data_IF_708961754784
#
_entry.id   IF_708961754784
#
_cell.length_a   1.000
_cell.length_b   1.000
_cell.length_c   1.000
_cell.angle_alpha   90.00
_cell.angle_beta   90.00
_cell.angle_gamma   90.00
#
_symmetry.space_group_name_H-M   'P 1'
#
loop_
_entity.id
_entity.type
_entity.pdbx_description
1 polymer ?
#
# COMPACT_ATOMS: atom_id res chain seq x y z
N UNK A 1 10.23 12.00 -69.75
CA UNK A 1 10.90 11.27 -68.50
C UNK A 1 10.41 11.56 -67.55
N UNK A 2 9.77 10.83 -66.59
CA UNK A 2 9.27 11.01 -65.19
C UNK A 2 9.90 10.22 -64.50
N UNK A 3 11.31 11.30 -63.41
CA UNK A 3 12.06 10.52 -62.43
C UNK A 3 10.99 10.12 -61.28
N UNK A 4 10.90 8.87 -61.34
CA UNK A 4 10.41 8.45 -59.96
C UNK A 4 11.29 8.20 -58.94
N UNK A 5 10.69 9.16 -57.58
CA UNK A 5 11.40 9.44 -56.53
C UNK A 5 10.98 8.18 -55.33
N UNK A 6 12.24 7.15 -55.26
CA UNK A 6 11.75 5.82 -54.10
C UNK A 6 12.17 6.99 -52.60
N UNK A 7 10.68 6.34 -52.22
CA UNK A 7 10.78 6.89 -50.38
C UNK A 7 11.92 6.47 -49.75
N UNK A 8 12.14 6.96 -48.27
CA UNK A 8 13.38 6.73 -47.34
C UNK A 8 12.36 5.07 -46.80
N UNK A 9 12.88 4.35 -46.38
CA UNK A 9 12.63 3.46 -45.32
C UNK A 9 12.53 4.12 -43.95
N UNK A 10 11.60 3.69 -43.23
CA UNK A 10 11.60 4.42 -41.56
C UNK A 10 12.37 3.27 -41.07
N UNK A 11 12.96 3.52 -40.13
CA UNK A 11 14.30 2.95 -38.81
C UNK A 11 13.27 2.02 -37.72
N UNK A 12 14.01 0.66 -37.99
CA UNK A 12 12.88 -0.19 -37.04
C UNK A 12 12.73 0.12 -35.45
N UNK A 13 12.27 0.26 -34.85
CA UNK A 13 11.81 0.52 -33.84
C UNK A 13 12.16 -0.95 -32.92
N UNK A 14 12.97 -0.74 -32.33
CA UNK A 14 13.73 -2.07 -31.39
C UNK A 14 12.73 -2.15 -30.33
N UNK A 15 12.56 -3.04 -30.13
CA UNK A 15 11.72 -4.17 -29.27
C UNK A 15 11.85 -3.61 -27.57
N UNK A 16 11.40 -3.55 -26.57
CA UNK A 16 11.44 -3.61 -24.95
C UNK A 16 12.17 -4.40 -24.62
N UNK A 17 12.97 -3.77 -24.08
CA UNK A 17 14.13 -5.10 -23.25
C UNK A 17 13.43 -5.55 -22.05
N UNK A 18 12.77 -7.04 -21.47
CA UNK A 18 12.00 -7.63 -20.60
C UNK A 18 13.49 -7.75 -19.68
N UNK A 19 13.25 -6.00 -19.08
CA UNK A 19 14.19 -6.64 -17.31
C UNK A 19 13.41 -6.77 -16.36
N UNK A 20 12.80 -7.90 -16.23
CA UNK A 20 12.45 -8.69 -14.93
C UNK A 20 13.97 -7.62 -13.88
N UNK A 21 13.44 -7.01 -12.86
CA UNK A 21 14.53 -6.29 -11.98
C UNK A 21 13.97 -7.37 -10.82
N UNK A 22 14.58 -8.45 -10.35
CA UNK A 22 14.54 -9.12 -9.13
C UNK A 22 14.38 -8.07 -7.91
N UNK A 23 13.44 -8.28 -7.52
CA UNK A 23 12.97 -7.71 -5.95
C UNK A 23 13.51 -8.23 -5.04
N UNK A 24 14.42 -6.87 -4.63
CA UNK A 24 15.63 -7.67 -3.26
C UNK A 24 14.74 -8.50 -2.23
N UNK A 25 15.34 -9.42 -1.60
CA UNK A 25 14.42 -9.95 -0.75
C UNK A 25 14.78 -9.72 0.65
N UNK A 26 13.98 -8.51 1.19
CA UNK A 26 14.56 -7.87 2.43
C UNK A 26 13.93 -9.35 3.21
N UNK A 27 14.70 -9.45 4.29
CA UNK A 27 14.14 -11.13 5.29
C UNK A 27 12.71 -10.99 5.63
N UNK A 28 12.41 -12.39 5.10
CA UNK A 28 10.95 -12.07 5.59
C UNK A 28 10.46 -12.44 6.43
N UNK A 29 9.71 -11.21 7.12
CA UNK A 29 8.83 -11.25 7.86
C UNK A 29 7.97 -12.90 8.73
N UNK A 30 8.55 -13.41 9.24
CA UNK A 30 8.08 -14.43 10.30
C UNK A 30 6.67 -13.90 10.43
N UNK A 31 5.67 -14.20 10.30
CA UNK A 31 4.11 -14.44 10.24
C UNK A 31 4.28 -15.00 12.07
N UNK A 32 3.63 -14.80 12.52
CA UNK A 32 3.30 -15.25 13.78
C UNK A 32 2.42 -16.47 13.93
N UNK A 33 3.31 -17.69 13.78
CA UNK A 33 1.94 -18.96 13.37
C UNK A 33 0.48 -18.57 13.69
N UNK A 34 0.01 -19.81 13.13
CA UNK A 34 -1.56 -20.08 13.34
C UNK A 34 -1.72 -20.06 14.85
N UNK A 35 -2.71 -19.40 15.08
CA UNK A 35 -3.23 -19.50 16.60
C UNK A 35 -3.24 -21.41 16.82
N UNK A 36 -2.20 -21.83 16.83
CA UNK A 36 -2.06 -23.07 17.39
C UNK A 36 -2.82 -23.76 18.78
N UNK A 37 -3.56 -23.45 19.38
CA UNK A 37 -4.38 -24.37 20.44
C UNK A 37 -4.27 -25.56 19.99
N UNK A 38 -4.20 -26.41 20.22
CA UNK A 38 -3.68 -27.86 19.95
C UNK A 38 -5.36 -28.40 19.48
N UNK A 39 -6.72 -27.60 19.88
CA UNK A 39 -7.87 -27.62 19.96
C UNK A 39 -8.61 -26.77 19.21
N UNK A 40 -7.70 -25.77 18.32
CA UNK A 40 -8.51 -24.41 17.18
C UNK A 40 -9.19 -25.16 16.28
N UNK A 41 -9.96 -25.16 16.12
CA UNK A 41 -10.92 -25.21 14.90
C UNK A 41 -10.20 -25.39 13.53
N UNK A 42 -10.39 -26.44 12.62
CA UNK A 42 -9.37 -26.19 11.36
C UNK A 42 -9.85 -25.16 10.33
N UNK A 43 -9.54 -24.44 10.29
CA UNK A 43 -10.18 -23.52 9.25
C UNK A 43 -10.30 -24.10 7.33
N UNK A 44 -11.11 -24.67 7.08
CA UNK A 44 -11.28 -24.88 5.36
C UNK A 44 -12.44 -23.76 4.87
N UNK A 45 -11.62 -22.96 4.23
CA UNK A 45 -12.76 -21.83 3.20
C UNK A 45 -11.96 -21.91 1.75
N UNK A 46 -11.18 -23.15 1.24
CA UNK A 46 -10.57 -23.23 0.49
C UNK A 46 -9.26 -23.14 -0.45
N UNK A 47 -8.64 -22.31 0.80
CA UNK A 47 -7.23 -22.10 0.51
C UNK A 47 -6.91 -22.55 1.14
N UNK A 48 -5.31 -23.20 0.55
CA UNK A 48 -4.25 -24.07 1.45
C UNK A 48 -3.43 -23.18 2.73
N UNK A 49 -3.47 -23.49 3.47
CA UNK A 49 -2.26 -23.28 4.40
C UNK A 49 -1.26 -22.55 4.41
N UNK A 50 -0.37 -22.93 3.20
CA UNK A 50 0.95 -22.16 2.70
C UNK A 50 -0.02 -20.84 1.91
N UNK A 51 -0.67 -20.88 0.97
CA UNK A 51 -1.33 -19.71 0.43
C UNK A 51 -1.74 -18.73 1.65
N UNK A 52 -2.62 -19.01 2.33
CA UNK A 52 -3.02 -18.20 4.10
C UNK A 52 -2.14 -17.91 4.57
N UNK A 53 -0.87 -18.16 5.06
CA UNK A 53 0.17 -17.64 5.24
C UNK A 53 1.21 -16.64 4.83
N UNK A 54 0.90 -17.06 3.10
CA UNK A 54 1.64 -16.13 2.25
C UNK A 54 0.63 -14.46 1.93
N UNK A 55 -0.21 -14.93 2.36
CA UNK A 55 -1.61 -14.16 2.19
C UNK A 55 -1.26 -13.05 3.12
N UNK A 56 -1.56 -13.72 4.31
CA UNK A 56 -1.33 -13.00 5.78
C UNK A 56 -0.69 -12.04 6.12
N UNK A 57 1.19 -12.27 5.34
CA UNK A 57 2.39 -11.94 5.28
C UNK A 57 2.40 -10.82 4.36
N UNK A 58 1.46 -10.61 3.28
CA UNK A 58 1.09 -9.36 2.33
C UNK A 58 0.18 -8.58 3.08
N UNK A 59 -1.11 -8.88 3.95
CA UNK A 59 -1.72 -8.29 5.06
C UNK A 59 -1.44 -7.66 6.31
N UNK A 60 -0.01 -8.14 6.61
CA UNK A 60 0.59 -7.74 7.77
C UNK A 60 1.35 -6.38 7.09
N UNK A 61 2.34 -6.49 6.37
CA UNK A 61 2.83 -5.09 5.56
C UNK A 61 1.95 -4.05 5.43
N UNK A 62 0.66 -4.23 4.26
CA UNK A 62 -0.31 -3.30 4.36
C UNK A 62 -0.71 -2.69 5.11
N UNK A 63 -1.00 -3.88 6.45
CA UNK A 63 -2.14 -2.94 7.93
C UNK A 63 -0.54 -2.68 8.41
N UNK A 64 0.92 -2.68 8.82
CA UNK A 64 1.54 -1.62 9.07
C UNK A 64 2.30 -0.33 8.02
N UNK A 65 2.12 -0.11 7.04
CA UNK A 65 2.23 0.47 6.55
C UNK A 65 0.90 1.96 6.50
N UNK A 66 -0.57 1.05 6.25
CA UNK A 66 -1.62 2.08 6.44
C UNK A 66 -1.68 2.63 7.82
N UNK A 67 -1.03 1.81 8.59
CA UNK A 67 -1.14 2.32 10.37
C UNK A 67 -0.07 3.39 10.23
N UNK A 68 1.16 2.85 9.73
CA UNK A 68 2.04 4.44 9.99
C UNK A 68 1.82 5.61 9.16
N UNK A 69 1.09 5.34 8.08
CA UNK A 69 0.17 6.10 7.04
C UNK A 69 -0.80 7.63 7.84
N UNK A 70 -1.55 6.20 8.82
CA UNK A 70 -2.77 7.11 9.28
C UNK A 70 -2.00 8.16 10.62
N UNK A 71 -0.99 6.97 11.03
CA UNK A 71 -0.50 8.23 11.99
C UNK A 71 0.70 9.62 11.85
N UNK A 72 0.76 9.18 10.78
CA UNK A 72 1.39 10.62 10.02
C UNK A 72 0.18 11.70 9.56
N UNK A 73 -0.54 10.74 9.02
CA UNK A 73 -1.55 11.79 8.58
C UNK A 73 -2.60 12.65 9.33
N UNK A 74 -2.72 11.43 10.23
CA UNK A 74 -2.98 12.50 11.56
C UNK A 74 -2.33 13.49 12.98
N UNK A 75 -0.93 13.13 12.77
CA UNK A 75 -0.04 14.01 13.43
C UNK A 75 0.08 15.14 12.50
N UNK A 76 0.07 15.29 11.09
CA UNK A 76 -0.21 16.65 10.33
C UNK A 76 -1.45 16.95 10.35
N UNK A 77 -2.17 16.49 10.53
CA UNK A 77 -3.76 17.25 10.83
C UNK A 77 -3.75 18.29 12.30
N UNK A 78 -2.86 17.45 13.23
CA UNK A 78 -2.90 18.15 14.56
C UNK A 78 -1.58 19.64 14.12
N UNK A 79 -0.45 19.82 13.29
CA UNK A 79 0.21 20.37 13.39
C UNK A 79 0.22 20.75 12.40
N UNK A 80 -0.47 20.90 11.33
CA UNK A 80 -0.14 21.95 9.89
C UNK A 80 -0.55 23.58 10.30
N UNK A 81 -0.06 24.17 9.59
CA UNK A 81 -0.40 25.71 10.21
C UNK A 81 0.03 26.72 8.69
N UNK A 82 -0.15 27.54 8.63
CA UNK A 82 -0.35 28.68 7.18
C UNK A 82 -1.38 29.03 6.62
N UNK A 83 -1.37 29.69 5.26
CA UNK A 83 -2.34 30.16 4.20
C UNK A 83 -3.25 29.09 4.18
N UNK A 84 -3.25 27.39 4.10
CA UNK A 84 -3.88 26.61 3.97
C UNK A 84 -4.16 25.91 4.86
N UNK A 85 -4.26 26.46 6.00
CA UNK A 85 -4.66 25.23 7.31
C UNK A 85 -6.01 25.17 7.40
N UNK A 86 -7.44 25.55 6.96
CA UNK A 86 -8.61 25.12 7.27
C UNK A 86 -8.60 24.05 6.09
N UNK A 87 -8.25 24.07 4.62
CA UNK A 87 -8.44 23.12 3.95
C UNK A 87 -7.70 22.04 4.12
N UNK A 88 -6.33 22.09 4.23
CA UNK A 88 -5.69 21.08 4.97
C UNK A 88 -5.72 20.02 6.30
N UNK A 89 -5.99 21.07 7.44
CA UNK A 89 -6.96 20.41 8.48
C UNK A 89 -8.00 19.43 8.31
N UNK A 90 -8.74 20.05 7.48
CA UNK A 90 -10.51 19.48 7.05
C UNK A 90 -9.64 17.83 6.27
N UNK A 91 -9.25 18.15 4.71
CA UNK A 91 -8.70 17.10 3.78
C UNK A 91 -8.01 16.04 4.94
N UNK A 92 -7.19 16.31 5.58
CA UNK A 92 -6.08 15.22 6.45
C UNK A 92 -6.97 14.32 7.50
N UNK A 93 -8.15 15.47 7.79
CA UNK A 93 -9.41 14.65 8.84
C UNK A 93 -10.24 13.44 7.88
N UNK A 94 -10.29 13.96 6.91
CA UNK A 94 -10.91 13.26 6.06
C UNK A 94 -10.03 11.60 5.58
N UNK A 95 -9.12 12.21 5.32
CA UNK A 95 -7.73 10.40 4.95
C UNK A 95 -7.61 10.21 6.29
N UNK A 96 -7.00 10.62 7.23
CA UNK A 96 -7.11 9.86 8.89
C UNK A 96 -7.95 8.72 8.90
N UNK A 97 -9.44 9.53 8.60
CA UNK A 97 -10.45 8.48 9.29
C UNK A 97 -10.92 7.03 8.24
N UNK A 98 -10.57 7.79 7.03
CA UNK A 98 -10.46 6.63 6.39
C UNK A 98 -9.44 5.45 6.49
N UNK A 99 -8.60 5.89 6.50
CA UNK A 99 -7.45 4.81 7.24
C UNK A 99 -7.33 4.29 8.01
N UNK A 100 -7.77 4.94 9.39
CA UNK A 100 -8.44 4.22 10.25
C UNK A 100 -9.69 2.47 10.30
N UNK A 101 -10.61 3.41 9.31
CA UNK A 101 -11.40 2.08 9.09
C UNK A 101 -10.99 1.12 8.10
N UNK A 102 -9.84 1.44 7.37
CA UNK A 102 -9.00 0.46 6.67
C UNK A 102 -8.76 -0.43 7.33
N UNK A 103 -7.53 -0.34 8.49
CA UNK A 103 -6.77 -0.71 9.49
C UNK A 103 -7.49 -2.08 10.04
N UNK A 104 -8.91 -1.73 10.34
CA UNK A 104 -9.91 -2.70 10.95
C UNK A 104 -10.04 -3.92 9.97
N UNK A 105 -10.70 -3.37 8.52
CA UNK A 105 -10.73 -4.57 7.49
C UNK A 105 -9.39 -5.52 7.35
N UNK A 106 -8.53 -4.76 7.03
CA UNK A 106 -6.86 -5.63 6.56
C UNK A 106 -6.91 -6.78 8.05
N UNK A 107 -7.25 -6.00 9.04
CA UNK A 107 -6.88 -6.71 10.03
C UNK A 107 -7.58 -7.99 10.34
N UNK A 108 -8.68 -7.52 10.35
CA UNK A 108 -9.79 -8.63 10.46
C UNK A 108 -9.76 -9.79 9.17
N UNK A 109 -8.93 -9.31 7.91
CA UNK A 109 -9.26 -10.16 7.13
C UNK A 109 -7.65 -10.94 7.27
N UNK A 110 -7.20 -10.74 7.81
CA UNK A 110 -5.78 -11.65 8.24
C UNK A 110 -6.12 -12.70 9.47
N UNK A 111 -7.23 -12.32 10.39
CA UNK A 111 -7.64 -13.40 10.63
C UNK A 111 -8.38 -14.49 10.41
N UNK A 112 -9.44 -13.91 9.81
CA UNK A 112 -10.08 -15.30 8.88
C UNK A 112 -9.46 -15.69 8.03
N UNK A 113 -7.83 -15.67 7.34
CA UNK A 113 -7.33 -16.55 7.04
C UNK A 113 -6.44 -17.56 8.12
N UNK A 114 -6.76 -17.46 9.47
CA UNK A 114 -6.23 -18.33 10.70
C UNK A 114 -5.11 -17.46 11.27
N UNK A 115 -4.66 -16.04 10.54
CA UNK A 115 -3.01 -15.70 11.06
C UNK A 115 -3.60 -14.52 12.37
N UNK A 116 -2.47 -14.26 13.06
CA UNK A 116 -2.71 -13.49 13.84
C UNK A 116 -2.49 -11.75 12.89
N UNK A 117 -3.10 -10.62 13.49
CA UNK A 117 -2.74 -9.52 12.52
C UNK A 117 -1.89 -8.70 13.49
N UNK A 118 -0.17 -8.06 13.31
CA UNK A 118 0.49 -7.22 13.63
C UNK A 118 -0.30 -6.41 14.46
N UNK A 119 -0.35 -5.72 15.70
CA UNK A 119 -1.00 -4.91 16.73
C UNK A 119 -0.16 -4.46 17.44
N UNK A 120 1.04 -3.90 17.27
CA UNK A 120 1.91 -2.65 18.00
C UNK A 120 3.40 -1.55 17.10
N UNK A 121 3.15 -1.26 17.68
CA UNK A 121 4.11 -0.36 17.55
C UNK A 121 5.55 -0.64 17.04
N UNK A 122 5.87 -1.66 17.69
CA UNK A 122 7.48 -2.07 18.15
C UNK A 122 7.25 -3.09 16.78
N UNK A 123 6.05 -4.22 16.54
CA UNK A 123 6.36 -4.59 15.49
C UNK A 123 5.72 -3.65 13.59
N UNK A 124 4.86 -2.82 13.82
CA UNK A 124 4.64 -2.25 12.78
C UNK A 124 6.04 -1.09 12.36
N UNK A 125 6.98 -0.39 13.05
CA UNK A 125 7.82 -0.43 13.06
C UNK A 125 8.98 -0.81 12.04
N UNK A 126 8.95 -2.91 12.52
CA UNK A 126 9.80 -3.59 11.55
C UNK A 126 9.02 -3.77 10.00
N UNK A 127 8.23 -4.11 10.02
CA UNK A 127 7.78 -3.99 8.68
C UNK A 127 7.25 -3.31 7.55
N UNK A 128 7.24 -2.40 8.34
CA UNK A 128 6.16 -1.14 7.51
C UNK A 128 7.41 -0.76 6.32
N UNK A 129 6.93 -0.17 5.41
CA UNK A 129 8.14 0.45 4.56
C UNK A 129 7.48 2.06 4.40
N UNK A 130 6.71 2.46 4.95
CA UNK A 130 6.56 3.99 5.08
C UNK A 130 7.38 4.26 6.02
N UNK A 131 7.98 5.50 6.00
CA UNK A 131 8.81 6.06 7.12
C UNK A 131 8.27 6.59 8.00
N UNK A 132 8.76 6.32 9.18
CA UNK A 132 7.91 7.36 10.32
C UNK A 132 7.81 8.39 10.68
N UNK A 133 6.87 9.51 10.80
CA UNK A 133 6.56 10.83 10.69
C UNK A 133 7.91 11.75 11.65
N UNK A 134 8.49 12.80 10.76
CA UNK A 134 9.28 13.55 11.42
C UNK A 134 9.39 13.88 12.80
N UNK A 135 9.86 14.15 13.42
CA UNK A 135 9.82 14.34 15.14
C UNK A 135 9.62 16.27 15.22
N UNK A 136 10.24 16.89 14.11
CA UNK A 136 9.91 17.72 14.39
C UNK A 136 8.46 18.06 13.01
N UNK A 137 7.26 18.95 13.17
CA UNK A 137 6.49 19.25 11.84
C UNK A 137 6.74 19.94 10.48
N UNK A 138 6.83 18.74 9.25
CA UNK A 138 7.56 19.88 8.12
C UNK A 138 6.59 21.53 8.18
N UNK A 139 6.70 22.16 7.31
CA UNK A 139 5.56 23.05 6.33
C UNK A 139 4.72 22.00 6.05
N UNK A 140 3.55 23.01 5.54
CA UNK A 140 2.54 22.38 5.08
C UNK A 140 2.74 21.79 3.74
N UNK A 141 3.06 22.41 2.63
CA UNK A 141 3.38 21.73 1.24
C UNK A 141 4.40 20.07 1.70
N UNK A 142 5.04 20.58 2.47
CA UNK A 142 5.92 19.59 3.13
C UNK A 142 5.21 18.18 3.12
N UNK A 143 4.59 18.42 4.22
CA UNK A 143 3.50 17.43 4.92
C UNK A 143 2.30 16.32 3.68
N UNK A 144 2.28 17.37 2.33
CA UNK A 144 1.53 16.82 1.52
C UNK A 144 2.16 16.45 0.90
N UNK A 145 3.70 16.43 0.27
CA UNK A 145 4.88 15.71 -0.77
C UNK A 145 5.06 14.80 0.45
N UNK A 146 5.09 14.26 1.77
CA UNK A 146 5.24 13.30 2.56
C UNK A 146 4.09 11.71 2.13
N UNK A 147 2.83 12.96 2.54
CA UNK A 147 1.72 12.11 2.54
C UNK A 147 1.37 11.53 0.72
N UNK A 148 2.23 11.96 -0.22
CA UNK A 148 1.63 11.85 -1.60
C UNK A 148 2.65 10.02 -1.46
N UNK A 149 3.87 10.33 -1.47
CA UNK A 149 4.84 9.49 -1.10
C UNK A 149 4.02 8.37 -0.44
N UNK A 150 3.39 8.75 1.03
CA UNK A 150 2.39 7.69 1.94
C UNK A 150 1.85 6.54 1.19
N UNK A 151 1.10 7.43 -0.12
CA UNK A 151 -0.06 6.98 -0.47
C UNK A 151 0.42 5.79 -1.07
N UNK A 152 1.30 6.61 -2.52
CA UNK A 152 1.90 5.94 -3.40
C UNK A 152 2.76 4.68 -3.09
N UNK A 153 3.47 4.42 -2.06
CA UNK A 153 4.27 3.86 -0.88
C UNK A 153 3.21 2.12 -0.66
N UNK A 154 1.90 2.42 0.25
CA UNK A 154 0.59 1.29 0.58
C UNK A 154 0.42 0.99 -1.04
N UNK A 155 -0.02 1.96 -1.87
CA UNK A 155 -1.12 1.41 -3.30
C UNK A 155 0.57 0.68 -3.83
N UNK A 156 1.55 0.75 -3.73
CA UNK A 156 2.57 -0.28 -4.65
C UNK A 156 2.75 -1.40 -3.47
N UNK A 157 2.81 -1.78 -2.04
CA UNK A 157 3.43 -2.89 -1.54
C UNK A 157 1.12 -3.44 -2.07
N UNK A 158 0.37 -2.63 -1.48
CA UNK A 158 -1.27 -3.58 -1.85
C UNK A 158 -1.08 -4.64 -3.35
N UNK A 159 -0.54 -3.70 -4.40
CA UNK A 159 -0.41 -3.97 -5.74
C UNK A 159 0.98 -5.57 -5.57
N UNK A 160 1.49 -5.42 -4.90
CA UNK A 160 2.77 -6.59 -4.98
C UNK A 160 1.93 -8.42 -4.05
N UNK A 161 0.86 -7.58 -3.79
CA UNK A 161 0.27 -8.76 -3.51
C UNK A 161 -1.55 -9.62 -3.60
N UNK A 162 -1.77 -8.55 -4.76
CA UNK A 162 -2.76 -8.57 -5.52
C UNK A 162 -2.51 -10.37 -6.05
N UNK A 163 -1.19 -10.65 -7.27
CA UNK A 163 -1.37 -11.80 -7.86
C UNK A 163 -1.26 -12.65 -6.74
N UNK A 164 -0.43 -12.79 -5.60
CA UNK A 164 -0.41 -13.53 -4.68
C UNK A 164 -1.78 -14.51 -4.15
N UNK A 165 -3.09 -13.31 -3.60
CA UNK A 165 -4.14 -13.68 -3.60
C UNK A 165 -4.88 -14.15 -4.92
N UNK A 166 -4.86 -13.89 -5.85
CA UNK A 166 -5.43 -14.44 -7.38
C UNK A 166 -4.94 -15.64 -7.28
N UNK A 167 -3.60 -16.14 -7.25
CA UNK A 167 -3.36 -17.48 -7.53
C UNK A 167 -3.22 -18.19 -6.24
N UNK A 168 -3.75 -18.18 -5.55
CA UNK A 168 -4.63 -18.96 -4.06
C UNK A 168 -6.33 -18.77 -4.51
N UNK A 169 -6.47 -18.32 -5.82
CA UNK A 169 -8.22 -18.05 -5.09
C UNK A 169 -8.84 -17.79 -4.12
N UNK A 170 -7.83 -16.81 -3.83
CA UNK A 170 -8.34 -15.74 -2.22
C UNK A 170 -9.22 -14.34 -2.95
N UNK A 171 -10.25 -13.82 -4.08
CA UNK A 171 -10.63 -13.31 -4.72
C UNK A 171 -11.16 -12.07 -3.52
N UNK A 172 -11.72 -12.20 -2.68
CA UNK A 172 -12.11 -11.44 -1.46
C UNK A 172 -10.90 -10.63 -0.58
N UNK A 173 -9.73 -10.98 -1.01
CA UNK A 173 -8.37 -10.62 -0.52
C UNK A 173 -8.01 -9.67 -1.69
N UNK A 174 -8.03 -10.16 -2.72
CA UNK A 174 -7.57 -9.54 -4.71
C UNK A 174 -8.54 -8.79 -4.57
N UNK A 175 -9.94 -8.40 -4.25
CA UNK A 175 -10.63 -7.15 -3.86
C UNK A 175 -10.64 -6.06 -3.12
N UNK A 176 -10.36 -6.65 -1.81
CA UNK A 176 -10.02 -5.85 -1.12
C UNK A 176 -8.82 -4.92 -1.31
N UNK A 177 -7.17 -5.65 -1.39
CA UNK A 177 -6.10 -4.93 -2.44
C UNK A 177 -6.47 -4.17 -3.22
N UNK A 178 -7.49 -4.27 -4.25
CA UNK A 178 -7.33 -3.57 -5.25
C UNK A 178 -8.36 -1.96 -4.86
N UNK A 179 -9.58 -2.47 -4.24
CA UNK A 179 -10.34 -1.22 -3.30
C UNK A 179 -8.96 -0.76 -2.83
N UNK A 180 -8.14 -0.78 -1.97
CA UNK A 180 -7.10 0.32 -1.60
C UNK A 180 -6.25 0.89 -2.24
N UNK A 181 -5.82 -0.12 -3.62
CA UNK A 181 -4.83 0.40 -4.48
C UNK A 181 -5.82 1.95 -5.17
N UNK A 182 -6.98 1.69 -5.34
CA UNK A 182 -8.17 2.56 -6.38
C UNK A 182 -8.19 4.10 -5.32
N UNK A 183 -8.13 3.94 -4.00
CA UNK A 183 -8.46 4.45 -2.64
C UNK A 183 -6.75 5.80 -2.45
N UNK A 184 -6.04 4.70 -2.35
CA UNK A 184 -4.45 5.45 -2.32
C UNK A 184 -4.20 6.38 -3.58
N UNK A 185 -4.48 5.68 -5.19
CA UNK A 185 -3.98 6.50 -6.14
C UNK A 185 -4.85 7.69 -6.03
N UNK A 186 -6.19 7.53 -5.73
CA UNK A 186 -6.87 8.70 -5.51
C UNK A 186 -6.67 9.62 -5.05
N UNK A 187 -6.01 9.48 -3.75
CA UNK A 187 -5.42 10.33 -2.70
C UNK A 187 -4.28 11.00 -3.01
N UNK A 188 -3.66 10.32 -3.56
CA UNK A 188 -2.14 10.98 -4.17
C UNK A 188 -2.42 11.40 -5.16
N UNK A 189 -3.36 11.27 -5.85
CA UNK A 189 -3.72 12.01 -7.21
C UNK A 189 -4.15 13.53 -6.42
N UNK A 190 -5.18 13.34 -5.68
CA UNK A 190 -5.78 14.87 -5.02
C UNK A 190 -4.44 15.74 -4.07
N UNK A 191 -3.59 14.83 -3.24
CA UNK A 191 -2.33 15.57 -2.99
C UNK A 191 -1.81 16.14 -3.73
N UNK A 192 -1.67 15.79 -4.66
CA UNK A 192 -0.34 16.14 -5.98
C UNK A 192 -1.21 17.59 -6.41
N UNK A 193 -2.29 17.41 -6.95
CA UNK A 193 -2.49 18.73 -7.26
C UNK A 193 -2.59 19.80 -6.42
N UNK A 194 -2.24 19.42 -5.07
CA UNK A 194 -1.98 21.29 -4.43
C UNK A 194 -0.64 21.33 -4.64
N UNK A 195 0.41 20.50 -5.32
CA UNK A 195 1.86 21.21 -5.89
C UNK A 195 1.91 21.91 -6.74
N UNK A 196 1.02 21.87 -7.50
CA UNK A 196 1.29 22.69 -8.67
C UNK A 196 1.23 23.86 -8.65
N UNK A 197 2.07 24.39 -9.16
CA UNK A 197 2.68 26.16 -9.07
C UNK A 197 1.55 26.76 -10.27
#
# INVERSE_FOLDING_TARGET
MVKVIKKPKSPATPAPASSAGKVPKKGGVKVAEESGSRNAPIINIGIDRQDRAAIAEGLSRVLADTYTLYLTTHNFHWNVTGPHFNSLHAMFMTQYTELWGSTDVIAERTRALGHYAPGSYAEFSKIATVPDVPQTPPKAMEMVRILVKGHETVSRIAREFIPVAEEAGDDPTADMLTARCTVHDQTAWMLRSLLEE
#
